data_IF_048617686603
#
_entry.id   IF_048617686603
#
_cell.length_a   1.000
_cell.length_b   1.000
_cell.length_c   1.000
_cell.angle_alpha   90.00
_cell.angle_beta   90.00
_cell.angle_gamma   90.00
#
_symmetry.space_group_name_H-M   'P 1'
#
loop_
_entity.id
_entity.type
_entity.pdbx_description
1 polymer ?
#
# COMPACT_ATOMS: atom_id res chain seq x y z
N UNK A 1 34.53 19.23 -16.27
CA UNK A 1 34.24 17.89 -16.82
C UNK A 1 33.96 17.36 -15.14
N UNK A 2 34.01 18.03 -14.00
CA UNK A 2 33.50 16.94 -12.83
C UNK A 2 32.11 17.33 -12.59
N UNK A 3 31.06 18.40 -13.29
CA UNK A 3 29.98 18.76 -13.06
C UNK A 3 29.45 17.30 -13.90
N UNK A 4 29.66 17.21 -14.78
CA UNK A 4 28.87 16.25 -15.59
C UNK A 4 29.13 14.82 -15.34
N UNK A 5 29.89 14.41 -14.52
CA UNK A 5 30.22 13.23 -14.20
C UNK A 5 29.37 13.22 -12.67
N UNK A 6 29.34 13.94 -11.93
CA UNK A 6 27.96 14.42 -10.98
C UNK A 6 26.88 13.94 -11.30
N UNK A 7 26.40 14.84 -12.52
CA UNK A 7 24.88 14.76 -13.24
C UNK A 7 24.83 13.59 -14.22
N UNK A 8 26.13 12.66 -14.19
CA UNK A 8 25.67 11.47 -15.09
C UNK A 8 26.00 10.59 -13.87
N UNK A 9 26.51 10.52 -12.78
CA UNK A 9 26.13 9.95 -11.45
C UNK A 9 24.65 9.74 -11.37
N UNK A 10 24.08 10.79 -11.19
CA UNK A 10 22.85 11.36 -10.22
C UNK A 10 22.28 10.50 -11.63
N UNK A 11 21.75 10.52 -12.60
CA UNK A 11 21.08 10.35 -13.79
C UNK A 11 20.65 8.67 -13.97
N UNK A 12 22.29 7.99 -13.36
CA UNK A 12 22.11 6.73 -13.34
C UNK A 12 21.95 6.03 -11.98
N UNK A 13 22.03 7.30 -11.12
CA UNK A 13 21.49 6.63 -9.54
C UNK A 13 19.67 6.09 -9.76
N UNK A 14 19.18 7.67 -10.40
CA UNK A 14 18.08 7.86 -10.81
C UNK A 14 16.78 6.74 -11.47
N UNK A 15 18.03 6.16 -12.27
CA UNK A 15 17.08 5.35 -13.66
C UNK A 15 17.44 3.93 -13.19
N UNK A 16 18.31 3.52 -12.00
CA UNK A 16 18.98 2.18 -11.24
C UNK A 16 17.90 2.16 -9.80
N UNK A 17 17.36 3.53 -9.41
CA UNK A 17 16.30 3.26 -8.13
C UNK A 17 14.83 3.01 -8.82
N UNK A 18 14.52 3.36 -9.95
CA UNK A 18 13.49 3.70 -10.92
C UNK A 18 12.84 2.03 -10.90
N UNK A 19 13.90 1.59 -11.21
CA UNK A 19 14.07 0.27 -12.38
C UNK A 19 13.77 -0.68 -10.91
N UNK A 20 14.59 -0.34 -10.28
CA UNK A 20 14.68 -1.25 -8.20
C UNK A 20 12.83 -0.77 -7.84
N UNK A 21 13.14 0.27 -7.95
CA UNK A 21 11.27 0.26 -6.99
C UNK A 21 10.78 -0.54 -7.82
N UNK A 22 10.52 -0.61 -9.45
CA UNK A 22 9.28 -0.91 -10.17
C UNK A 22 9.61 -2.67 -9.87
N UNK A 23 11.11 -3.17 -9.77
CA UNK A 23 10.56 -4.74 -9.43
C UNK A 23 10.43 -5.20 -8.21
N UNK A 24 10.50 -4.21 -7.17
CA UNK A 24 10.12 -4.71 -5.74
C UNK A 24 8.68 -4.53 -5.83
N UNK A 25 8.17 -3.37 -6.28
CA UNK A 25 6.58 -3.39 -6.63
C UNK A 25 5.79 -4.68 -7.17
N UNK A 26 6.33 -4.60 -8.35
CA UNK A 26 6.36 -6.41 -8.59
C UNK A 26 6.05 -7.64 -8.44
N UNK A 27 6.76 -7.64 -6.87
CA UNK A 27 7.60 -8.55 -6.03
C UNK A 27 5.96 -8.77 -5.07
N UNK A 28 6.07 -7.53 -4.58
CA UNK A 28 4.94 -7.35 -3.57
C UNK A 28 3.20 -7.52 -4.25
N UNK A 29 3.12 -7.35 -5.47
CA UNK A 29 2.46 -8.09 -6.64
C UNK A 29 1.91 -9.31 -6.42
N UNK A 30 2.68 -9.77 -7.09
CA UNK A 30 2.78 -11.76 -6.52
C UNK A 30 2.62 -11.89 -5.29
N UNK A 31 3.54 -11.64 -4.19
CA UNK A 31 2.53 -11.64 -2.72
C UNK A 31 1.52 -11.85 -2.56
N UNK A 32 0.54 -10.39 -2.88
CA UNK A 32 -0.70 -10.42 -2.75
C UNK A 32 -1.75 -11.17 -3.57
N UNK A 33 -1.09 -12.18 -4.60
CA UNK A 33 -1.58 -12.74 -5.22
C UNK A 33 -1.33 -14.65 -4.77
N UNK A 34 -0.78 -14.96 -4.00
CA UNK A 34 -0.71 -16.03 -2.40
C UNK A 34 0.62 -16.24 -3.13
N UNK A 35 1.88 -15.50 -4.50
CA UNK A 35 3.17 -16.12 -4.47
C UNK A 35 4.04 -15.70 -3.27
N UNK A 36 4.79 -16.88 -2.53
CA UNK A 36 5.80 -16.70 -1.54
C UNK A 36 6.84 -15.86 -1.99
N UNK A 37 7.62 -14.37 -1.52
CA UNK A 37 8.72 -14.11 -2.19
C UNK A 37 9.35 -13.97 -0.98
N UNK A 38 10.89 -13.66 -1.20
CA UNK A 38 11.65 -13.21 -0.13
C UNK A 38 11.92 -11.53 0.54
N UNK A 39 10.82 -11.86 1.45
CA UNK A 39 10.57 -10.67 2.35
C UNK A 39 11.62 -9.80 2.54
N UNK A 40 13.09 -10.42 2.90
CA UNK A 40 14.04 -9.95 3.58
C UNK A 40 14.67 -8.82 2.26
N UNK A 41 14.80 -9.14 0.63
CA UNK A 41 14.89 -8.32 -0.14
C UNK A 41 14.44 -7.03 -0.28
N UNK A 42 13.18 -7.32 -0.73
CA UNK A 42 12.31 -5.84 -0.08
C UNK A 42 12.62 -5.47 0.86
N UNK A 43 12.78 -5.88 2.16
CA UNK A 43 12.90 -5.19 3.01
C UNK A 43 14.65 -4.28 2.88
N UNK A 44 15.49 -5.14 2.48
CA UNK A 44 16.83 -4.46 2.80
C UNK A 44 17.10 -3.65 1.28
N UNK A 45 16.24 -3.04 -0.16
CA UNK A 45 15.81 -2.37 -0.57
C UNK A 45 15.50 -1.25 -0.14
N UNK A 46 13.92 -1.39 0.63
CA UNK A 46 13.36 -0.45 1.42
C UNK A 46 14.17 0.60 2.38
N UNK A 47 15.24 -0.67 3.24
CA UNK A 47 16.09 0.48 4.34
C UNK A 47 17.20 1.37 3.30
N UNK A 48 17.96 0.39 2.40
CA UNK A 48 18.82 1.27 0.99
C UNK A 48 18.18 2.72 0.38
N UNK A 49 16.98 2.70 0.25
CA UNK A 49 16.12 3.73 -0.28
C UNK A 49 15.78 4.63 1.08
N UNK A 50 15.33 4.72 2.54
CA UNK A 50 15.79 5.43 3.64
C UNK A 50 16.66 5.99 3.56
N UNK A 51 18.39 4.79 3.46
CA UNK A 51 19.31 5.42 3.66
C UNK A 51 20.31 6.41 2.72
N UNK A 52 19.39 6.19 1.47
CA UNK A 52 19.87 6.90 0.44
C UNK A 52 19.42 8.59 0.93
N UNK A 53 18.73 8.65 1.04
CA UNK A 53 17.96 10.05 1.85
C UNK A 53 18.66 10.86 2.39
N UNK A 54 20.08 10.71 2.67
CA UNK A 54 21.15 11.14 3.74
C UNK A 54 21.94 11.39 2.91
N UNK A 55 22.24 11.38 1.61
CA UNK A 55 23.49 11.94 0.91
C UNK A 55 22.79 13.30 0.56
N UNK A 56 21.91 13.61 0.23
CA UNK A 56 21.31 15.35 -0.30
C UNK A 56 21.72 16.23 1.04
N UNK A 57 23.02 16.63 0.78
CA UNK A 57 23.91 17.71 2.00
C UNK A 57 22.79 18.45 1.26
N UNK A 58 21.49 18.44 2.61
CA UNK A 58 20.87 20.02 3.04
C UNK A 58 22.42 21.28 3.47
N UNK A 59 22.41 21.98 2.67
CA UNK A 59 23.19 23.15 2.67
C UNK A 59 22.77 23.90 4.05
N UNK A 60 23.50 23.59 5.23
CA UNK A 60 22.86 23.68 6.73
C UNK A 60 22.69 25.34 7.09
N UNK A 61 21.93 26.15 6.34
CA UNK A 61 21.91 27.58 5.86
C UNK A 61 20.63 28.14 5.69
N UNK A 62 20.08 27.44 5.95
CA UNK A 62 18.50 28.02 5.95
C UNK A 62 17.97 27.72 7.03
N UNK A 63 17.62 28.78 8.25
CA UNK A 63 17.27 28.51 9.28
C UNK A 63 16.02 28.75 9.38
N UNK A 64 15.03 28.47 9.29
CA UNK A 64 13.62 28.67 8.55
C UNK A 64 13.19 27.57 8.27
N UNK A 65 13.22 26.04 8.61
CA UNK A 65 12.79 24.95 8.55
C UNK A 65 12.07 24.66 10.34
N UNK A 66 11.59 25.17 11.08
CA UNK A 66 10.70 24.76 11.77
C UNK A 66 10.07 23.63 11.31
N UNK A 67 9.85 22.52 12.32
CA UNK A 67 8.93 21.22 11.95
C UNK A 67 9.39 20.54 10.61
N UNK A 68 10.44 20.48 10.11
CA UNK A 68 10.69 19.63 9.06
C UNK A 68 10.76 18.07 8.57
N UNK A 69 9.76 17.36 7.89
CA UNK A 69 10.62 15.84 7.42
C UNK A 69 12.05 15.48 7.28
N UNK A 70 12.00 14.21 8.34
CA UNK A 70 13.18 13.81 7.98
C UNK A 70 14.06 14.22 6.48
N UNK A 71 14.87 14.41 5.73
CA UNK A 71 15.36 14.44 4.63
C UNK A 71 15.49 12.81 4.42
N UNK A 72 15.94 12.03 4.86
CA UNK A 72 15.98 10.50 4.61
C UNK A 72 14.76 10.01 4.38
N UNK A 73 13.73 10.19 4.60
CA UNK A 73 12.43 9.99 4.30
C UNK A 73 11.94 10.38 2.52
N UNK A 74 12.01 11.85 2.48
CA UNK A 74 11.62 12.25 1.12
C UNK A 74 12.11 11.25 0.10
N UNK A 75 13.40 10.89 -0.22
CA UNK A 75 13.79 9.93 -1.28
C UNK A 75 12.77 8.46 -1.26
N UNK A 76 12.38 7.93 0.12
CA UNK A 76 11.57 6.53 0.25
C UNK A 76 9.93 7.38 0.10
N UNK A 77 9.55 8.77 0.05
CA UNK A 77 8.02 8.81 -0.22
C UNK A 77 8.11 9.25 -1.75
N UNK A 78 8.84 9.65 -2.16
CA UNK A 78 8.34 9.85 -3.76
C UNK A 78 8.71 9.04 -4.40
N UNK A 79 10.17 8.13 -4.62
CA UNK A 79 10.02 6.91 -5.37
C UNK A 79 9.46 5.40 -5.23
N UNK A 80 9.05 4.91 -3.65
CA UNK A 80 8.53 3.97 -3.48
C UNK A 80 7.09 4.50 -2.89
N UNK A 81 7.17 5.36 -1.68
CA UNK A 81 5.87 4.81 -0.70
C UNK A 81 4.29 5.62 -1.72
N UNK A 82 4.59 6.51 -2.39
CA UNK A 82 3.53 7.25 -3.70
C UNK A 82 3.11 6.20 -4.58
N UNK A 83 4.16 5.43 -5.12
CA UNK A 83 4.15 4.41 -6.03
C UNK A 83 3.20 2.79 -5.67
N UNK A 84 3.79 2.96 -4.73
CA UNK A 84 3.70 1.68 -3.44
C UNK A 84 1.94 1.95 -3.58
N UNK A 85 1.34 3.10 -2.78
CA UNK A 85 0.10 3.27 -2.41
C UNK A 85 -0.90 3.24 -3.47
N UNK A 86 -0.25 3.35 -4.80
CA UNK A 86 -1.54 4.13 -6.15
C UNK A 86 -1.51 2.48 -6.54
N UNK A 87 -0.16 2.04 -6.83
CA UNK A 87 -0.51 0.01 -7.40
C UNK A 87 -1.35 -0.40 -6.71
N UNK A 88 -1.30 -0.39 -4.87
CA UNK A 88 -2.16 -0.86 -4.06
C UNK A 88 -3.78 -0.81 -4.22
N UNK A 89 -3.28 0.73 -4.61
CA UNK A 89 -4.93 1.40 -4.63
C UNK A 89 -5.68 0.70 -5.96
N UNK A 90 -5.26 0.29 -6.73
CA UNK A 90 -5.24 -0.13 -8.21
C UNK A 90 -5.73 -1.69 -8.17
N UNK A 91 -4.85 -2.32 -7.73
CA UNK A 91 -5.02 -3.78 -7.11
C UNK A 91 -6.26 -4.19 -6.23
N UNK A 92 -6.52 -2.97 -5.17
CA UNK A 92 -7.86 -3.42 -4.82
C UNK A 92 -8.97 -3.25 -5.24
N UNK A 93 -9.07 -1.61 -5.87
CA UNK A 93 -9.86 -1.81 -7.13
C UNK A 93 -10.45 -3.15 -8.02
N UNK A 94 -9.43 -3.04 -8.66
CA UNK A 94 -9.58 -4.79 -9.72
C UNK A 94 -10.11 -5.87 -8.90
N UNK A 95 -9.72 -5.90 -7.51
CA UNK A 95 -9.88 -7.15 -7.07
C UNK A 95 -11.44 -7.09 -6.41
N UNK A 96 -11.76 -6.21 -5.80
CA UNK A 96 -13.17 -6.03 -5.11
C UNK A 96 -14.38 -5.90 -6.31
N UNK A 97 -13.91 -5.44 -7.13
CA UNK A 97 -14.99 -5.25 -8.48
C UNK A 97 -14.94 -7.10 -8.59
N UNK A 98 -14.00 -7.39 -8.99
CA UNK A 98 -13.96 -8.46 -9.83
C UNK A 98 -14.96 -9.99 -8.65
N UNK A 99 -14.35 -9.26 -7.47
CA UNK A 99 -15.13 -10.37 -6.54
C UNK A 99 -16.58 -10.42 -6.19
N UNK A 100 -17.20 -9.01 -6.12
CA UNK A 100 -18.23 -8.42 -6.26
C UNK A 100 -19.50 -9.23 -7.54
N UNK A 101 -18.80 -9.52 -8.43
CA UNK A 101 -19.63 -10.06 -9.41
C UNK A 101 -19.74 -11.58 -9.30
N UNK A 102 -19.58 -12.02 -8.57
CA UNK A 102 -19.59 -13.52 -8.00
C UNK A 102 -20.00 -13.86 -6.72
N UNK A 103 -19.78 -13.08 -5.47
CA UNK A 103 -19.61 -13.62 -4.15
C UNK A 103 -20.39 -12.57 -3.56
N UNK A 104 -21.32 -12.88 -2.02
CA UNK A 104 -21.89 -11.95 -1.56
C UNK A 104 -21.48 -10.91 -1.06
N UNK A 105 -21.92 -10.22 0.09
CA UNK A 105 -21.58 -8.96 0.42
C UNK A 105 -20.95 -9.30 1.65
N UNK A 106 -21.54 -10.21 2.47
CA UNK A 106 -21.05 -10.87 3.55
C UNK A 106 -19.32 -11.82 3.30
N UNK A 107 -19.59 -12.12 2.72
CA UNK A 107 -18.05 -13.39 2.24
C UNK A 107 -17.57 -11.79 1.34
N UNK A 108 -17.68 -10.93 0.79
CA UNK A 108 -16.77 -9.52 1.04
C UNK A 108 -16.27 -9.02 1.53
N UNK A 109 -17.19 -8.72 3.02
CA UNK A 109 -16.56 -8.14 4.19
C UNK A 109 -15.57 -8.80 4.70
N UNK A 110 -15.52 -10.22 4.75
CA UNK A 110 -15.14 -11.28 5.35
C UNK A 110 -13.49 -11.23 4.91
N UNK A 111 -13.79 -10.82 3.31
CA UNK A 111 -12.40 -11.18 2.49
C UNK A 111 -11.59 -9.35 2.55
N UNK A 112 -12.27 -8.50 2.86
CA UNK A 112 -12.15 -7.21 3.22
C UNK A 112 -10.97 -7.07 4.53
N UNK A 113 -11.73 -7.39 5.78
CA UNK A 113 -11.27 -7.63 6.71
C UNK A 113 -9.57 -8.65 6.38
N UNK A 114 -9.61 -9.49 6.21
CA UNK A 114 -8.46 -10.38 6.14
C UNK A 114 -7.48 -10.05 5.36
N UNK A 115 -7.77 -8.73 4.07
CA UNK A 115 -6.68 -8.11 3.42
C UNK A 115 -6.37 -7.19 3.77
N UNK A 116 -7.06 -6.19 4.89
CA UNK A 116 -6.39 -5.44 5.90
C UNK A 116 -5.67 -5.63 6.75
N UNK A 117 -5.71 -6.91 7.37
CA UNK A 117 -4.71 -7.74 8.33
C UNK A 117 -3.55 -7.99 7.43
N UNK A 118 -3.52 -8.79 6.33
CA UNK A 118 -2.82 -8.92 5.54
C UNK A 118 -2.05 -7.69 4.95
N UNK A 119 -2.16 -6.62 4.60
CA UNK A 119 -1.52 -5.20 4.18
C UNK A 119 -0.76 -4.59 5.72
N UNK A 120 -1.77 -4.42 6.67
CA UNK A 120 -0.74 -3.91 7.56
C UNK A 120 0.49 -5.00 8.47
N UNK A 121 0.37 -5.97 7.95
CA UNK A 121 1.42 -7.59 8.38
C UNK A 121 2.16 -6.81 7.48
N UNK A 122 2.62 -6.69 6.68
CA UNK A 122 2.90 -6.44 5.45
C UNK A 122 3.56 -5.38 5.43
N UNK A 123 3.00 -4.05 5.81
CA UNK A 123 3.77 -3.30 5.67
C UNK A 123 4.63 -2.96 7.35
N UNK A 124 4.29 -3.80 8.56
CA UNK A 124 5.27 -4.36 9.77
C UNK A 124 6.52 -5.46 9.17
N UNK A 125 6.47 -5.63 8.13
CA UNK A 125 7.15 -6.98 7.81
C UNK A 125 8.67 -6.06 7.29
N UNK A 126 8.51 -5.40 6.14
CA UNK A 126 9.51 -5.06 5.41
C UNK A 126 9.37 -2.87 4.64
N UNK A 127 7.99 -2.38 5.20
CA UNK A 127 8.13 -0.92 4.99
C UNK A 127 8.81 0.01 6.12
N UNK A 128 8.91 0.89 5.54
CA UNK A 128 9.12 2.16 6.53
C UNK A 128 7.55 2.29 7.13
N UNK A 129 7.44 2.23 8.64
CA UNK A 129 6.65 2.46 9.41
C UNK A 129 5.61 4.24 9.15
N UNK A 130 5.88 5.02 8.52
CA UNK A 130 5.51 6.49 7.91
C UNK A 130 4.47 5.81 6.68
N UNK A 131 5.15 4.65 6.42
CA UNK A 131 3.71 4.12 5.40
C UNK A 131 2.66 3.10 5.97
N UNK A 132 2.99 2.85 7.02
CA UNK A 132 1.42 2.14 7.40
C UNK A 132 0.02 2.63 7.34
N UNK A 133 0.32 4.23 7.79
CA UNK A 133 -1.02 5.24 8.35
C UNK A 133 -1.61 5.14 6.92
N UNK A 134 -0.55 6.11 5.79
CA UNK A 134 -1.38 5.94 4.53
C UNK A 134 -1.69 5.07 4.18
N UNK A 135 -1.47 3.82 4.14
CA UNK A 135 -1.45 2.51 3.30
C UNK A 135 -2.85 2.20 4.09
N UNK A 136 -2.95 2.34 5.67
CA UNK A 136 -4.39 2.06 5.92
C UNK A 136 -5.68 2.80 5.68
N UNK A 137 -5.51 3.59 5.45
CA UNK A 137 -6.59 4.69 5.12
C UNK A 137 -7.08 4.86 3.37
N UNK A 138 -5.91 4.33 2.69
CA UNK A 138 -6.05 4.18 1.52
C UNK A 138 -7.01 2.90 1.17
N UNK A 139 -6.50 1.64 1.48
CA UNK A 139 -6.77 0.45 1.91
C UNK A 139 -8.64 0.63 2.07
N UNK A 140 -8.58 0.94 3.26
CA UNK A 140 -10.08 1.78 4.20
C UNK A 140 -10.96 2.50 3.10
N UNK A 141 -10.56 3.10 2.09
CA UNK A 141 -11.47 3.95 1.09
C UNK A 141 -11.83 2.74 0.35
N UNK A 142 -11.22 2.65 -0.07
CA UNK A 142 -11.22 1.37 -1.52
C UNK A 142 -11.72 0.71 -1.05
N UNK A 143 -11.97 -0.65 -0.49
CA UNK A 143 -12.73 -1.51 0.04
C UNK A 143 -13.51 -1.27 0.60
N UNK A 144 -13.70 -0.09 1.84
CA UNK A 144 -14.79 0.18 2.19
C UNK A 144 -15.95 1.53 1.95
N UNK A 145 -15.13 2.35 2.47
CA UNK A 145 -15.53 3.74 1.52
C UNK A 145 -16.13 3.83 0.59
N UNK A 146 -15.71 4.00 -0.48
CA UNK A 146 -16.67 3.80 -1.57
C UNK A 146 -17.44 2.49 -2.27
N UNK A 147 -17.61 1.78 -1.40
CA UNK A 147 -19.04 0.63 -1.61
C UNK A 147 -20.18 0.99 0.06
N UNK A 148 -19.63 1.84 0.75
CA UNK A 148 -20.37 1.36 1.38
C UNK A 148 -21.92 1.66 0.99
N UNK A 149 -22.26 2.58 0.31
CA UNK A 149 -23.68 3.02 0.17
C UNK A 149 -24.03 1.02 -0.43
N UNK A 150 -23.80 0.26 -1.46
CA UNK A 150 -23.51 -0.93 -1.76
C UNK A 150 -24.00 -1.86 -0.24
N UNK A 151 -23.06 -1.72 1.20
CA UNK A 151 -23.64 -2.27 2.26
C UNK A 151 -24.62 -1.83 2.83
N UNK A 152 -25.66 -0.14 2.94
CA UNK A 152 -26.40 -0.20 3.05
C UNK A 152 -27.73 -0.60 2.34
N UNK A 153 -27.50 -0.85 1.06
CA UNK A 153 -28.37 -1.18 0.31
C UNK A 153 -28.93 -2.82 0.80
N UNK A 154 -27.86 -3.55 1.06
CA UNK A 154 -27.85 -5.13 1.65
C UNK A 154 -27.79 -5.28 2.99
N UNK A 155 -27.98 -4.54 3.63
CA UNK A 155 -28.51 -4.83 5.21
C UNK A 155 -29.71 -5.01 5.19
N UNK A 156 -30.50 -4.58 4.69
CA UNK A 156 -32.03 -5.11 4.72
C UNK A 156 -32.17 -6.35 4.47
N UNK A 157 -31.95 -6.77 2.98
CA UNK A 157 -32.02 -8.26 2.99
C UNK A 157 -30.88 -9.05 3.97
N UNK A 158 -30.08 -8.69 4.38
CA UNK A 158 -29.60 -9.57 5.26
C UNK A 158 -30.61 -9.93 6.86
N UNK A 159 -31.10 -8.74 7.24
CA UNK A 159 -32.00 -8.19 8.45
C UNK A 159 -33.58 -9.86 8.05
N UNK A 160 -33.87 -9.34 6.42
CA UNK A 160 -34.82 -10.50 6.38
C UNK A 160 -34.51 -12.22 6.16
N UNK A 161 -33.35 -12.19 6.10
CA UNK A 161 -33.24 -13.78 5.72
C UNK A 161 -32.81 -14.26 7.12
N UNK A 162 -32.44 -13.35 7.72
CA UNK A 162 -31.90 -14.05 9.14
C UNK A 162 -32.91 -14.20 10.53
N UNK A 163 -34.68 -13.68 9.90
CA UNK A 163 -35.76 -13.48 10.60
C UNK A 163 -36.51 -14.80 9.56
N UNK A 164 -36.26 -15.51 8.44
CA UNK A 164 -36.60 -16.06 7.60
C UNK A 164 -35.97 -17.41 8.38
N UNK A 165 -34.72 -17.91 8.47
CA UNK A 165 -34.20 -18.97 9.31
C UNK A 165 -34.36 -19.48 10.58
N UNK A 166 -34.67 -18.20 11.13
CA UNK A 166 -34.96 -18.70 13.07
C UNK A 166 -36.34 -18.97 12.69
N UNK A 167 -37.42 -18.68 11.84
CA UNK A 167 -38.86 -19.18 11.84
C UNK A 167 -38.71 -20.59 11.32
N UNK A 168 -37.82 -20.89 11.06
CA UNK A 168 -37.74 -22.75 10.03
C UNK A 168 -37.42 -23.42 11.24
N UNK A 169 -36.75 -22.99 11.93
CA UNK A 169 -36.18 -24.01 12.97
C UNK A 169 -37.04 -24.03 14.41
N UNK A 170 -38.08 -23.68 14.68
CA UNK A 170 -39.45 -23.24 14.92
C UNK A 170 -40.56 -24.18 14.94
N UNK A 171 -40.47 -24.47 13.96
CA UNK A 171 -41.88 -25.60 13.48
C UNK A 171 -41.16 -27.23 12.96
#
# INVERSE_FOLDING_TARGET
FQLALVTWKQALREHMATSIVGGVLDLIEQERQGIAITSSLVKGVVDCLVELGIDEVVDSNSAESTKAVNPKLRVYKQLFEEKFIRTTEAFYVCESSDFLLGNSIPEYMKKVEKRLIEEKDRCEKYLHRSSLQPLERKCEEVLISVKLDLFQNEFPVLLENDKDEVTMTSS
#
